data_IF_040116567371
#
_entry.id   IF_040116567371
#
_cell.length_a   1.000
_cell.length_b   1.000
_cell.length_c   1.000
_cell.angle_alpha   90.00
_cell.angle_beta   90.00
_cell.angle_gamma   90.00
#
_symmetry.space_group_name_H-M   'P 1'
#
loop_
_entity.id
_entity.type
_entity.pdbx_description
1 polymer ?
#
# COMPACT_ATOMS: atom_id res chain seq x y z
N UNK A 1 18.65 8.84 8.17
CA UNK A 1 17.88 9.02 7.93
C UNK A 1 16.76 8.93 8.34
N UNK A 2 15.78 10.33 8.43
CA UNK A 2 14.95 10.55 8.74
C UNK A 2 13.55 9.55 9.21
N UNK A 3 13.37 9.20 10.38
CA UNK A 3 12.30 7.98 10.22
C UNK A 3 11.03 8.90 10.70
N UNK A 4 10.18 8.93 9.12
CA UNK A 4 8.66 9.53 9.35
C UNK A 4 8.07 8.52 10.44
N UNK A 5 6.86 9.75 10.79
CA UNK A 5 6.19 9.20 11.55
C UNK A 5 5.29 8.23 10.82
N UNK A 6 4.84 7.21 11.43
CA UNK A 6 4.09 5.95 10.84
C UNK A 6 2.23 6.52 9.90
N UNK A 7 1.93 7.62 10.96
CA UNK A 7 0.56 8.46 10.28
C UNK A 7 0.99 8.59 8.74
N UNK A 8 2.00 9.73 8.24
CA UNK A 8 2.11 9.86 7.01
C UNK A 8 2.46 8.99 6.05
N UNK A 9 3.12 8.13 5.96
CA UNK A 9 3.65 6.82 5.47
C UNK A 9 1.82 5.99 5.36
N UNK A 10 1.33 6.02 5.99
CA UNK A 10 0.14 5.49 6.33
C UNK A 10 -0.80 6.15 5.28
N UNK A 11 -0.95 7.24 5.12
CA UNK A 11 -1.85 8.27 4.22
C UNK A 11 -1.54 8.24 3.18
N UNK A 12 -0.23 8.24 2.65
CA UNK A 12 0.35 8.20 1.58
C UNK A 12 0.43 6.85 0.64
N UNK A 13 0.28 5.43 1.74
CA UNK A 13 0.12 4.55 1.20
C UNK A 13 -1.74 4.18 0.82
N UNK A 14 -2.63 4.62 1.70
CA UNK A 14 -3.81 4.74 1.25
C UNK A 14 -4.19 5.38 0.03
N UNK A 15 -3.32 6.73 -0.28
CA UNK A 15 -3.26 7.23 -1.62
C UNK A 15 -2.98 6.68 -3.12
N UNK A 16 -1.84 6.04 -2.51
CA UNK A 16 -1.60 4.99 -3.79
C UNK A 16 -2.37 4.12 -3.91
N UNK A 17 -2.98 3.43 -3.08
CA UNK A 17 -4.02 2.39 -3.31
C UNK A 17 -4.91 3.04 -4.18
N UNK A 18 -5.97 3.81 -4.13
CA UNK A 18 -6.83 5.02 -4.35
C UNK A 18 -6.38 5.13 -6.10
N UNK A 19 -5.57 5.24 -6.09
CA UNK A 19 -4.61 5.88 -7.41
C UNK A 19 -4.87 4.81 -8.32
N UNK A 20 -4.15 3.30 -7.64
CA UNK A 20 -4.24 1.91 -8.63
C UNK A 20 -5.72 1.56 -8.49
N UNK A 21 -6.95 1.85 -7.71
CA UNK A 21 -7.97 1.75 -8.02
C UNK A 21 -8.69 2.76 -9.08
N UNK A 22 -8.39 3.97 -9.52
CA UNK A 22 -8.58 4.47 -10.13
C UNK A 22 -7.92 4.64 -11.66
N UNK A 23 -6.71 4.32 -11.99
CA UNK A 23 -6.27 3.63 -12.89
C UNK A 23 -6.57 2.47 -13.56
N UNK A 24 -7.68 1.87 -12.72
CA UNK A 24 -7.68 0.32 -12.81
C UNK A 24 -6.49 -0.67 -13.57
N UNK A 25 -5.84 -0.35 -12.71
CA UNK A 25 -4.52 -0.84 -12.59
C UNK A 25 -4.32 -2.50 -11.91
N UNK A 26 -3.92 -3.22 -12.61
CA UNK A 26 -4.33 -4.87 -12.38
C UNK A 26 -2.88 -5.78 -11.80
N UNK A 27 -3.68 -6.75 -11.45
CA UNK A 27 -2.65 -8.07 -11.26
C UNK A 27 -1.71 -7.77 -12.08
N UNK A 28 0.59 -7.66 -11.70
CA UNK A 28 1.01 -7.70 -12.82
C UNK A 28 1.46 -6.28 -13.65
N UNK A 29 0.43 -5.54 -13.51
CA UNK A 29 0.83 -4.36 -14.06
C UNK A 29 1.56 -3.11 -13.22
N UNK A 30 2.42 -2.42 -14.40
CA UNK A 30 3.85 -1.65 -13.63
C UNK A 30 2.99 -0.74 -13.19
N UNK A 31 3.44 0.56 -12.17
CA UNK A 31 3.28 1.48 -11.20
C UNK A 31 4.08 2.44 -12.57
N UNK A 32 3.54 3.53 -12.27
CA UNK A 32 4.25 4.95 -13.01
C UNK A 32 5.51 4.82 -11.89
N UNK A 33 6.83 5.54 -12.74
CA UNK A 33 8.02 5.55 -11.87
C UNK A 33 7.56 6.37 -10.70
N UNK A 34 8.52 5.79 -9.77
CA UNK A 34 8.43 6.80 -8.14
C UNK A 34 8.18 8.36 -8.16
N UNK A 35 8.92 9.02 -9.62
CA UNK A 35 8.92 9.99 -9.44
C UNK A 35 8.05 10.94 -10.20
N UNK A 36 6.99 9.78 -10.69
CA UNK A 36 5.90 10.72 -11.39
C UNK A 36 4.91 10.33 -10.49
N UNK A 37 4.71 9.27 -9.65
CA UNK A 37 3.72 9.01 -8.60
C UNK A 37 4.12 10.43 -7.75
N UNK A 38 5.14 10.48 -7.33
CA UNK A 38 5.25 11.92 -6.00
C UNK A 38 5.01 12.90 -6.74
N UNK A 39 5.18 13.13 -7.68
CA UNK A 39 4.42 14.05 -8.67
C UNK A 39 3.21 14.35 -8.37
N UNK A 40 2.62 13.28 -8.71
CA UNK A 40 0.63 13.12 -9.09
C UNK A 40 0.45 12.93 -7.85
N UNK A 41 0.88 12.60 -6.73
CA UNK A 41 0.61 13.10 -5.12
C UNK A 41 0.96 14.27 -4.50
N UNK A 42 1.69 14.60 -4.91
CA UNK A 42 2.09 15.94 -4.55
C UNK A 42 3.02 15.42 -2.56
N UNK A 43 3.94 14.46 -2.89
CA UNK A 43 4.40 13.78 -1.95
C UNK A 43 5.84 13.96 -2.18
N UNK A 44 6.65 13.91 -0.90
CA UNK A 44 8.41 13.56 -0.89
C UNK A 44 8.53 12.13 -1.94
N UNK A 45 9.66 11.74 -2.49
CA UNK A 45 10.08 11.08 -2.96
C UNK A 45 10.74 9.86 -1.38
N UNK A 46 11.17 10.13 -0.61
CA UNK A 46 11.82 9.32 0.13
C UNK A 46 9.64 9.30 1.21
N UNK A 47 8.85 9.68 1.23
CA UNK A 47 7.57 9.48 1.74
C UNK A 47 6.78 8.67 1.44
N UNK A 48 7.19 8.45 -0.44
CA UNK A 48 6.22 7.67 -1.70
C UNK A 48 7.05 6.46 -0.94
N UNK A 49 8.59 6.38 -0.95
CA UNK A 49 9.57 5.54 -0.87
C UNK A 49 9.08 4.15 0.25
N UNK A 50 8.66 5.31 1.55
CA UNK A 50 8.45 3.95 2.74
C UNK A 50 6.83 3.76 2.85
N UNK A 51 6.08 4.37 2.18
CA UNK A 51 4.82 3.76 1.71
C UNK A 51 4.94 2.75 0.89
N UNK A 52 5.45 3.05 -0.56
CA UNK A 52 5.64 1.67 -1.47
C UNK A 52 6.13 0.36 -0.42
N UNK A 53 7.36 0.59 0.18
CA UNK A 53 7.69 -0.32 0.86
C UNK A 53 7.07 -1.10 1.74
N UNK A 54 5.96 -0.18 2.58
CA UNK A 54 4.56 -0.48 3.37
C UNK A 54 3.98 -1.92 2.49
N UNK A 55 3.52 -1.06 1.68
CA UNK A 55 2.55 -1.82 0.57
C UNK A 55 3.12 -3.13 -0.13
N UNK A 56 4.73 -3.60 -0.16
CA UNK A 56 5.61 -4.21 -0.41
C UNK A 56 5.03 -5.53 0.32
N UNK A 57 5.59 -4.82 1.66
CA UNK A 57 5.43 -5.43 3.15
C UNK A 57 4.37 -6.37 3.51
N UNK A 58 3.17 -5.94 2.84
CA UNK A 58 1.89 -5.88 2.83
C UNK A 58 1.35 -6.87 2.07
N UNK A 59 1.95 -7.14 0.67
CA UNK A 59 1.77 -8.21 -0.24
C UNK A 59 0.83 -7.28 -1.50
N UNK A 60 0.76 -5.97 -1.18
CA UNK A 60 -0.30 -5.47 -2.41
C UNK A 60 0.99 -5.14 -3.42
N UNK A 61 2.28 -4.93 -3.60
CA UNK A 61 2.73 -4.47 -4.03
C UNK A 61 3.95 -5.26 -4.43
N UNK A 62 4.91 -5.26 -5.66
CA UNK A 62 6.26 -6.40 -6.29
C UNK A 62 7.04 -5.36 -6.10
N UNK A 63 8.18 -5.08 -5.75
CA UNK A 63 9.30 -4.26 -6.18
C UNK A 63 10.46 -5.18 -6.73
N UNK A 64 10.78 -4.57 -7.86
CA UNK A 64 11.70 -5.55 -9.01
C UNK A 64 12.86 -4.71 -9.19
N UNK A 65 14.21 -5.33 -8.27
CA UNK A 65 15.52 -4.13 -8.59
C UNK A 65 15.41 -4.17 -10.12
N UNK A 66 15.47 -2.76 -10.51
CA UNK A 66 16.01 -2.03 -11.71
C UNK A 66 14.87 -2.93 -12.47
N UNK A 67 13.70 -2.97 -12.40
CA UNK A 67 12.56 -3.38 -13.21
C UNK A 67 10.98 -2.39 -12.89
N UNK A 68 11.35 -1.82 -11.61
CA UNK A 68 10.14 -0.74 -10.96
C UNK A 68 9.25 -1.51 -10.48
N UNK A 69 8.24 -0.67 -9.34
CA UNK A 69 7.35 -1.86 -9.02
C UNK A 69 5.70 -2.22 -9.44
N UNK A 70 5.68 -3.20 -9.32
CA UNK A 70 4.17 -4.08 -9.92
C UNK A 70 3.17 -4.17 -9.19
N UNK A 71 1.67 -4.07 -9.50
CA UNK A 71 0.78 -4.23 -8.62
C UNK A 71 0.80 -5.92 -8.04
N UNK A 72 0.64 -6.26 -7.28
CA UNK A 72 0.54 -7.80 -6.68
C UNK A 72 -0.76 -7.83 -6.04
N UNK A 73 -1.66 -8.03 -6.90
CA UNK A 73 -3.22 -8.68 -6.13
C UNK A 73 -2.82 -9.77 -5.42
N UNK A 74 -2.78 -9.82 -3.93
CA UNK A 74 -4.16 -10.35 -2.64
C UNK A 74 -3.61 -9.75 -1.85
N UNK A 75 -4.66 -8.61 -1.32
CA UNK A 75 -4.67 -8.63 0.21
C UNK A 75 -5.73 -8.12 0.65
N UNK A 76 -6.97 -9.31 0.95
CA UNK A 76 -7.85 -8.65 1.92
C UNK A 76 -6.98 -8.41 3.45
N UNK A 77 -7.11 -6.76 4.11
CA UNK A 77 -6.39 -6.97 4.96
C UNK A 77 -6.93 -7.61 6.20
N UNK A 78 -6.68 -8.54 6.63
CA UNK A 78 -6.43 -8.86 7.92
C UNK A 78 -6.12 -7.96 9.04
N UNK A 79 -6.94 -7.11 8.91
CA UNK A 79 -7.27 -5.92 10.34
C UNK A 79 -7.88 -6.61 11.62
N UNK A 80 -7.36 -6.52 13.08
CA UNK A 80 -7.59 -6.74 14.01
C UNK A 80 -8.92 -7.34 14.24
N UNK A 81 -9.58 -6.17 13.43
CA UNK A 81 -11.12 -5.95 13.62
C UNK A 81 -11.87 -6.76 12.63
N UNK A 82 -11.16 -7.88 11.82
CA UNK A 82 -12.02 -9.04 11.08
C UNK A 82 -11.97 -10.30 11.74
N UNK A 83 -10.69 -10.12 12.73
CA UNK A 83 -10.66 -11.05 13.75
C UNK A 83 -11.32 -10.60 14.76
N UNK A 84 -11.40 -9.79 15.72
CA UNK A 84 -12.32 -10.07 16.44
C UNK A 84 -13.90 -10.11 16.16
N UNK A 85 -14.53 -9.55 14.83
CA UNK A 85 -15.97 -10.00 14.92
C UNK A 85 -16.51 -11.17 14.79
N UNK A 86 -16.18 -12.47 14.18
CA UNK A 86 -16.19 -13.41 14.16
C UNK A 86 -16.40 -14.32 15.44
N UNK A 87 -15.11 -13.80 16.36
CA UNK A 87 -15.03 -14.58 17.83
C UNK A 87 -15.96 -14.03 18.64
N UNK A 88 -16.78 -12.56 18.48
CA UNK A 88 -17.49 -12.09 19.47
C UNK A 88 -19.22 -12.94 19.47
N UNK A 89 -19.41 -13.28 18.02
CA UNK A 89 -20.26 -14.02 17.86
C UNK A 89 -20.33 -15.82 18.34
N UNK A 90 -19.25 -16.04 18.95
CA UNK A 90 -19.47 -17.55 19.48
C UNK A 90 -19.32 -17.48 20.57
N UNK A 91 -18.51 -16.17 20.98
CA UNK A 91 -18.57 -16.38 22.70
C UNK A 91 -20.23 -15.52 23.35
N UNK A 92 -20.96 -15.24 22.76
CA UNK A 92 -22.06 -15.35 23.28
C UNK A 92 -23.80 -15.90 23.14
N UNK A 93 -23.10 -17.49 23.45
CA UNK A 93 -23.84 -18.34 24.11
C UNK A 93 -24.00 -18.99 25.25
#
# INVERSE_FOLDING_TARGET
MIVMPKRLADDVARRVRALIEEQQLEAGMRLPAERQLAAQLGVSRNSLREALAMLVNEGVLLSRRGGGTFVRFQHEPWSEQNIVQPLKTLAGR
#
